data_IF_683604114355
#
_entry.id   IF_683604114355
#
_cell.length_a   1.000
_cell.length_b   1.000
_cell.length_c   1.000
_cell.angle_alpha   90.00
_cell.angle_beta   90.00
_cell.angle_gamma   90.00
#
_symmetry.space_group_name_H-M   'P 1'
#
loop_
_entity.id
_entity.type
_entity.pdbx_description
1 polymer ?
#
# COMPACT_ATOMS: atom_id res chain seq x y z
N UNK A 1 -1.22 53.21 29.38
CA UNK A 1 -2.03 52.45 30.06
C UNK A 1 -2.81 51.40 28.74
N UNK A 2 -2.97 50.47 28.07
CA UNK A 2 -2.73 49.42 28.39
C UNK A 2 -1.94 48.25 27.83
N UNK A 3 -1.01 47.67 27.23
CA UNK A 3 -0.15 46.56 26.61
C UNK A 3 -1.58 45.31 26.16
N UNK A 4 -1.50 44.85 25.88
CA UNK A 4 -2.64 43.25 25.60
C UNK A 4 -1.77 42.12 25.48
N UNK A 5 -2.56 40.97 25.30
CA UNK A 5 -2.65 39.53 25.01
C UNK A 5 -1.54 38.25 25.55
N UNK A 6 -2.26 37.60 26.31
CA UNK A 6 -2.27 36.25 26.05
C UNK A 6 -2.84 35.28 26.45
N UNK A 7 -4.11 35.13 26.69
CA UNK A 7 -4.76 33.77 28.10
C UNK A 7 -4.80 32.70 27.02
N UNK A 8 -3.90 32.68 25.54
CA UNK A 8 -4.01 31.27 24.93
C UNK A 8 -2.99 29.92 24.87
N UNK A 9 -1.68 30.62 25.89
CA UNK A 9 -0.56 29.59 25.29
C UNK A 9 -0.63 28.54 26.15
N UNK A 10 -1.40 27.12 25.99
CA UNK A 10 -1.57 25.75 26.14
C UNK A 10 0.17 25.72 27.08
N UNK A 11 0.09 25.57 28.50
CA UNK A 11 1.33 25.29 29.09
C UNK A 11 1.62 23.76 29.10
N UNK A 12 2.88 23.08 27.90
CA UNK A 12 3.14 22.19 27.83
C UNK A 12 4.23 21.56 28.64
N UNK A 13 4.72 21.18 29.00
CA UNK A 13 6.36 20.16 29.43
C UNK A 13 6.91 20.14 28.35
N UNK A 14 7.95 20.42 28.55
CA UNK A 14 9.07 19.94 26.71
C UNK A 14 8.88 18.55 26.59
N UNK A 15 9.04 17.69 27.39
CA UNK A 15 8.47 16.32 27.24
C UNK A 15 8.13 16.02 26.51
N UNK A 16 6.58 16.70 26.66
CA UNK A 16 5.21 16.22 26.86
C UNK A 16 4.87 16.24 25.33
N UNK A 17 5.03 17.94 24.38
CA UNK A 17 5.24 18.32 23.45
C UNK A 17 6.18 17.45 22.87
N UNK A 18 7.07 17.25 23.03
CA UNK A 18 8.00 16.06 21.86
C UNK A 18 7.29 14.83 21.66
N UNK A 19 6.88 14.06 22.58
CA UNK A 19 5.83 13.10 22.56
C UNK A 19 4.41 13.31 21.83
N UNK A 20 3.87 14.29 21.78
CA UNK A 20 2.82 14.76 21.11
C UNK A 20 2.72 14.98 20.16
N UNK A 21 4.29 15.74 19.44
CA UNK A 21 4.42 16.04 18.21
C UNK A 21 4.79 14.63 17.52
N UNK A 22 5.56 13.75 18.28
CA UNK A 22 6.06 12.65 17.46
C UNK A 22 4.44 11.83 17.21
N UNK A 23 3.69 11.47 18.38
CA UNK A 23 2.24 10.68 18.29
C UNK A 23 1.10 11.83 17.78
N UNK A 24 2.05 12.73 16.56
CA UNK A 24 0.26 13.06 16.35
C UNK A 24 -0.72 13.79 17.21
N UNK A 25 -0.40 13.81 18.27
CA UNK A 25 -1.72 14.28 19.05
C UNK A 25 -2.06 15.48 19.50
N UNK A 26 -2.77 16.26 19.23
CA UNK A 26 -3.44 18.05 19.28
C UNK A 26 -3.63 18.39 20.74
N UNK A 27 -2.64 19.10 21.38
CA UNK A 27 -2.10 19.24 22.33
C UNK A 27 -3.31 20.50 23.46
N UNK A 28 -3.88 21.08 22.18
CA UNK A 28 -5.32 21.84 22.77
C UNK A 28 -6.27 21.34 23.39
N UNK A 29 -6.30 20.00 22.96
CA UNK A 29 -7.62 19.25 23.71
C UNK A 29 -7.19 18.08 24.55
N UNK A 30 -6.03 18.59 25.37
CA UNK A 30 -5.40 17.73 26.28
C UNK A 30 -5.59 18.26 27.46
N UNK A 31 -6.20 17.88 28.41
CA UNK A 31 -6.14 19.01 30.05
C UNK A 31 -5.14 18.17 30.74
N UNK A 32 -4.42 19.17 30.91
CA UNK A 32 -3.18 19.46 32.06
C UNK A 32 -3.59 19.16 33.54
N UNK A 33 -2.83 18.06 34.08
CA UNK A 33 -2.70 17.91 35.67
C UNK A 33 -1.58 18.10 36.20
N UNK A 34 -0.78 19.15 35.66
CA UNK A 34 0.63 18.97 36.62
C UNK A 34 0.22 20.54 37.14
N UNK A 35 1.24 21.00 37.95
CA UNK A 35 1.53 22.22 38.33
C UNK A 35 1.08 23.42 37.69
N UNK A 36 0.23 24.20 37.73
CA UNK A 36 -0.35 25.50 37.05
C UNK A 36 -1.03 25.20 35.97
N UNK A 37 -1.59 23.71 35.95
CA UNK A 37 -2.57 23.20 34.84
C UNK A 37 -1.88 22.96 33.42
N UNK A 38 0.11 22.19 33.85
CA UNK A 38 0.18 22.00 32.90
C UNK A 38 0.84 20.70 32.31
N UNK A 39 0.46 20.59 30.98
CA UNK A 39 0.57 19.24 30.40
C UNK A 39 1.74 18.51 30.51
N UNK A 40 1.57 17.39 31.16
CA UNK A 40 2.82 16.41 31.44
C UNK A 40 2.60 15.21 30.60
N UNK A 41 3.89 14.38 30.56
CA UNK A 41 3.78 13.38 29.93
C UNK A 41 3.17 12.30 30.32
N UNK A 42 2.12 11.75 31.36
CA UNK A 42 1.31 11.28 31.89
C UNK A 42 0.04 11.75 30.90
N UNK A 43 -0.49 12.81 31.34
CA UNK A 43 -1.87 13.29 30.59
C UNK A 43 -1.32 13.06 28.94
N UNK A 44 -0.35 13.08 28.12
CA UNK A 44 -0.27 12.23 26.39
C UNK A 44 -0.33 10.84 26.36
N UNK A 45 0.08 10.44 27.33
CA UNK A 45 0.25 8.97 27.38
C UNK A 45 -1.20 8.26 27.86
N UNK A 46 -1.67 8.59 28.69
CA UNK A 46 -3.36 8.83 29.07
C UNK A 46 -4.04 9.27 28.00
N UNK A 47 -3.99 10.03 27.04
CA UNK A 47 -4.73 9.81 26.07
C UNK A 47 -4.41 9.27 24.67
N UNK A 48 -3.30 8.93 24.93
CA UNK A 48 -3.09 7.84 23.87
C UNK A 48 -4.13 6.48 24.14
N UNK A 49 -3.56 6.13 25.64
CA UNK A 49 -3.89 4.75 25.89
C UNK A 49 -5.02 5.01 26.17
N UNK A 50 -6.27 5.97 26.20
CA UNK A 50 -7.85 6.12 26.06
C UNK A 50 -8.44 6.08 24.96
N UNK A 51 -7.60 5.38 23.93
CA UNK A 51 -7.83 5.06 22.50
C UNK A 51 -9.32 5.56 21.96
N UNK A 52 -9.35 6.98 22.02
CA UNK A 52 -9.82 7.94 21.21
C UNK A 52 -8.88 8.00 19.90
N UNK A 53 -8.97 6.68 19.26
CA UNK A 53 -8.87 7.18 17.86
C UNK A 53 -10.08 7.89 17.12
N UNK A 54 -9.70 9.14 17.11
CA UNK A 54 -10.83 9.99 16.11
C UNK A 54 -10.66 9.83 14.97
N UNK A 55 -10.69 8.25 14.41
CA UNK A 55 -10.38 8.27 12.77
C UNK A 55 -11.20 9.63 12.28
N UNK A 56 -10.63 10.48 11.69
CA UNK A 56 -11.04 11.39 10.94
C UNK A 56 -11.92 11.04 10.25
N UNK A 57 -13.08 10.86 9.35
CA UNK A 57 -13.51 10.08 8.37
C UNK A 57 -12.54 10.16 7.09
N UNK A 58 -12.13 9.93 7.01
CA UNK A 58 -11.45 9.27 5.99
C UNK A 58 -12.16 10.00 4.43
N UNK A 59 -12.38 11.24 3.82
CA UNK A 59 -13.18 10.84 2.81
C UNK A 59 -13.32 10.56 1.93
N UNK A 60 -14.15 9.50 1.44
CA UNK A 60 -14.59 8.79 0.45
C UNK A 60 -14.36 9.83 -0.30
N UNK A 61 -12.81 9.37 -1.70
CA UNK A 61 -12.79 10.30 -2.43
C UNK A 61 -13.10 9.68 -3.67
N UNK A 62 -14.03 9.79 -4.20
CA UNK A 62 -14.74 9.37 -5.88
C UNK A 62 -13.86 9.50 -6.60
N UNK A 63 -12.95 8.64 -7.30
CA UNK A 63 -11.99 9.02 -8.02
C UNK A 63 -12.64 8.51 -9.58
N UNK A 64 -12.67 9.45 -10.57
CA UNK A 64 -13.47 9.07 -11.97
C UNK A 64 -12.41 7.85 -12.60
N UNK A 65 -13.25 7.28 -13.16
CA UNK A 65 -13.09 6.02 -13.62
C UNK A 65 -12.12 6.68 -15.06
N UNK A 66 -11.33 5.93 -15.55
CA UNK A 66 -10.45 6.54 -17.10
C UNK A 66 -11.72 5.26 -17.48
N UNK A 67 -11.38 6.14 -19.22
CA UNK A 67 -11.86 4.96 -20.47
C UNK A 67 -11.33 4.32 -20.11
N UNK A 68 -10.11 4.01 -20.46
CA UNK A 68 -9.30 2.44 -20.82
C UNK A 68 -9.97 1.83 -19.55
N UNK A 69 -9.67 2.03 -18.24
CA UNK A 69 -10.26 1.18 -17.03
C UNK A 69 -12.06 -0.06 -17.77
N UNK A 70 -12.51 1.14 -18.32
CA UNK A 70 -14.40 0.88 -18.15
C UNK A 70 -14.29 0.05 -19.11
N UNK A 71 -13.10 0.05 -20.52
CA UNK A 71 -13.09 -0.99 -21.73
C UNK A 71 -13.19 -2.40 -21.39
N UNK A 72 -11.60 -2.32 -20.40
CA UNK A 72 -11.19 -3.41 -19.29
C UNK A 72 -12.30 -4.03 -18.38
N UNK A 73 -12.91 -3.47 -17.79
CA UNK A 73 -13.71 -3.83 -17.27
C UNK A 73 -15.20 -4.60 -17.96
N UNK A 74 -15.56 -3.98 -18.71
CA UNK A 74 -16.71 -4.49 -19.85
C UNK A 74 -16.03 -5.53 -20.49
N UNK A 75 -15.54 -6.04 -20.83
CA UNK A 75 -14.22 -6.90 -21.21
C UNK A 75 -14.41 -7.99 -20.81
N UNK A 76 -13.90 -7.89 -19.90
CA UNK A 76 -13.92 -8.72 -18.09
C UNK A 76 -14.98 -9.23 -17.75
N UNK A 77 -15.91 -8.63 -17.64
CA UNK A 77 -17.62 -8.86 -17.56
C UNK A 77 -18.08 -9.57 -18.52
N UNK A 78 -18.04 -9.38 -19.61
CA UNK A 78 -18.54 -10.36 -20.71
C UNK A 78 -17.90 -11.48 -21.13
N UNK A 79 -16.44 -11.66 -20.54
CA UNK A 79 -15.89 -12.98 -20.87
C UNK A 79 -16.22 -13.81 -19.41
N UNK A 80 -16.26 -13.54 -18.17
CA UNK A 80 -16.87 -14.08 -17.49
C UNK A 80 -18.42 -14.30 -17.39
N UNK A 81 -19.11 -13.62 -17.48
CA UNK A 81 -20.52 -14.23 -17.74
C UNK A 81 -20.70 -15.11 -18.58
N UNK A 82 -19.89 -15.28 -20.06
CA UNK A 82 -20.54 -15.81 -21.10
C UNK A 82 -19.53 -17.28 -21.42
N UNK A 83 -18.22 -17.44 -20.74
CA UNK A 83 -17.86 -18.85 -20.58
C UNK A 83 -17.45 -19.13 -19.59
N UNK A 84 -18.05 -20.73 -19.80
CA UNK A 84 -17.55 -21.36 -18.70
C UNK A 84 -16.23 -21.53 -18.13
N UNK A 85 -15.82 -21.39 -17.54
CA UNK A 85 -14.43 -21.23 -16.57
C UNK A 85 -13.92 -22.50 -16.00
N UNK A 86 -12.85 -23.38 -16.71
CA UNK A 86 -12.50 -24.72 -15.53
C UNK A 86 -11.05 -24.27 -15.54
N UNK A 87 -10.17 -24.47 -14.11
CA UNK A 87 -9.23 -24.48 -14.02
C UNK A 87 -8.46 -25.57 -14.19
N UNK A 88 -7.42 -26.17 -14.93
CA UNK A 88 -6.52 -26.88 -14.75
C UNK A 88 -4.77 -26.38 -14.52
N UNK A 89 -4.21 -27.39 -13.39
CA UNK A 89 -3.02 -27.41 -12.90
C UNK A 89 -2.37 -28.60 -12.77
N UNK A 90 -1.00 -28.37 -13.85
CA UNK A 90 0.02 -29.19 -14.17
C UNK A 90 1.18 -29.09 -13.08
N UNK A 91 2.07 -29.81 -13.12
CA UNK A 91 3.45 -29.15 -12.44
C UNK A 91 4.48 -29.80 -13.60
N UNK A 92 5.36 -29.16 -13.59
CA UNK A 92 6.23 -29.19 -14.81
C UNK A 92 7.74 -28.82 -14.14
N UNK A 93 8.88 -29.96 -14.62
CA UNK A 93 9.92 -29.91 -14.11
C UNK A 93 10.95 -28.80 -15.30
N UNK A 94 11.44 -28.16 -14.48
CA UNK A 94 12.56 -26.80 -15.07
C UNK A 94 13.67 -26.81 -15.71
N UNK A 95 13.84 -27.81 -14.47
CA UNK A 95 15.80 -28.07 -14.55
C UNK A 95 16.44 -27.87 -15.43
N UNK A 96 16.09 -28.53 -16.45
CA UNK A 96 16.89 -28.82 -18.28
C UNK A 96 16.83 -27.63 -18.46
N UNK A 97 15.46 -26.73 -18.57
CA UNK A 97 14.80 -25.81 -19.57
C UNK A 97 16.21 -24.64 -19.04
N UNK A 98 16.44 -24.30 -17.63
CA UNK A 98 17.11 -23.61 -16.84
C UNK A 98 18.30 -23.18 -17.11
N UNK A 99 19.13 -25.15 -17.31
CA UNK A 99 20.33 -24.97 -17.64
C UNK A 99 20.50 -24.40 -19.24
N UNK A 100 19.58 -25.09 -20.83
CA UNK A 100 19.82 -24.78 -21.74
C UNK A 100 19.43 -22.98 -21.97
N UNK A 101 18.63 -21.81 -20.86
CA UNK A 101 18.32 -20.80 -21.14
C UNK A 101 19.62 -20.14 -20.82
N UNK A 102 20.34 -20.52 -19.86
CA UNK A 102 21.72 -20.09 -19.47
C UNK A 102 22.84 -20.30 -20.63
N UNK A 103 23.22 -21.52 -21.07
CA UNK A 103 23.80 -22.18 -22.67
C UNK A 103 23.76 -20.74 -23.24
N UNK A 104 22.15 -20.57 -23.69
CA UNK A 104 22.21 -19.59 -24.90
C UNK A 104 22.07 -17.81 -24.22
N UNK A 105 22.39 -17.52 -23.44
CA UNK A 105 22.65 -16.48 -22.62
C UNK A 105 24.18 -16.47 -22.53
N UNK A 106 25.19 -17.43 -22.73
CA UNK A 106 26.39 -17.04 -22.19
C UNK A 106 27.33 -17.25 -23.96
N UNK A 107 26.34 -17.85 -24.63
CA UNK A 107 26.25 -17.30 -25.97
C UNK A 107 26.19 -16.42 -27.03
N UNK A 108 25.07 -15.36 -26.61
CA UNK A 108 24.57 -14.22 -27.25
C UNK A 108 24.40 -13.56 -26.02
N UNK A 109 25.10 -12.64 -25.75
CA UNK A 109 25.11 -10.96 -25.06
C UNK A 109 23.97 -10.43 -25.38
N UNK A 110 23.91 -10.15 -26.65
CA UNK A 110 23.20 -9.30 -27.16
C UNK A 110 21.26 -9.53 -27.11
N UNK A 111 21.36 -10.78 -26.95
CA UNK A 111 19.77 -11.13 -26.72
C UNK A 111 20.02 -12.04 -25.72
N UNK A 112 19.48 -11.46 -24.38
CA UNK A 112 19.14 -12.21 -23.40
C UNK A 112 17.77 -12.80 -23.21
N UNK A 113 17.88 -14.10 -23.71
CA UNK A 113 16.47 -15.06 -23.49
C UNK A 113 15.83 -15.20 -21.88
N UNK A 114 14.62 -14.89 -22.17
CA UNK A 114 14.13 -14.87 -20.23
C UNK A 114 12.71 -16.50 -20.23
N UNK A 115 12.67 -16.63 -19.30
CA UNK A 115 11.79 -17.91 -19.34
C UNK A 115 11.03 -17.79 -19.71
N UNK A 116 9.98 -16.40 -19.80
CA UNK A 116 8.79 -16.16 -20.24
C UNK A 116 9.15 -16.64 -22.20
N UNK A 117 9.91 -16.23 -22.72
CA UNK A 117 10.29 -16.48 -24.35
C UNK A 117 10.01 -17.92 -24.43
N UNK A 118 10.74 -18.87 -23.65
CA UNK A 118 10.76 -20.41 -23.72
C UNK A 118 9.53 -21.04 -23.75
N UNK A 119 8.62 -20.43 -22.49
CA UNK A 119 7.17 -20.54 -22.38
C UNK A 119 6.26 -20.29 -23.46
N UNK A 120 6.35 -19.19 -24.10
CA UNK A 120 5.93 -18.71 -25.16
C UNK A 120 5.69 -19.33 -26.83
N UNK A 121 7.32 -19.74 -26.88
CA UNK A 121 7.75 -20.71 -27.79
C UNK A 121 7.26 -21.96 -27.83
N UNK A 122 6.84 -23.28 -26.37
CA UNK A 122 6.23 -23.89 -26.16
C UNK A 122 4.86 -23.82 -26.44
N UNK A 123 4.08 -23.01 -25.71
CA UNK A 123 3.13 -22.80 -26.15
C UNK A 123 2.59 -22.95 -27.46
N UNK A 124 3.53 -21.95 -28.51
CA UNK A 124 3.43 -22.12 -29.93
C UNK A 124 3.31 -23.37 -30.36
N UNK A 125 4.15 -23.76 -29.99
CA UNK A 125 4.93 -25.43 -30.79
C UNK A 125 3.60 -26.36 -30.34
N UNK A 126 2.94 -26.54 -29.04
CA UNK A 126 1.65 -26.85 -28.98
C UNK A 126 0.33 -26.80 -29.22
N UNK A 127 0.30 -25.41 -29.82
CA UNK A 127 -0.44 -25.34 -30.85
C UNK A 127 -0.58 -25.89 -32.28
N UNK A 128 0.57 -25.87 -32.87
CA UNK A 128 0.65 -26.24 -33.93
C UNK A 128 0.67 -27.73 -34.27
N UNK A 129 1.22 -28.52 -33.03
CA UNK A 129 1.11 -29.73 -32.96
C UNK A 129 -0.40 -30.43 -32.93
N UNK A 130 -1.44 -29.71 -32.03
CA UNK A 130 -2.70 -29.96 -31.81
C UNK A 130 -3.64 -29.23 -32.96
N UNK A 131 -3.39 -28.71 -33.94
CA UNK A 131 -4.20 -28.01 -34.41
C UNK A 131 -3.83 -28.67 -35.63
#
# INVERSE_FOLDING_TARGET
MTEGYAEGRTKISPLAKKIAQNEGVNVQQLKGTGPYGRIIKADVLEFLGSGIHTESPEKDTIVEVSNMRQVIAQRLTESKQNVPHFYLTVDCQVDKLISLKNEINSADENNKVTINDLIIKAAAFSMKKFS
#
